data_IF_764482353679
#
_entry.id   IF_764482353679
#
_cell.length_a   1.000
_cell.length_b   1.000
_cell.length_c   1.000
_cell.angle_alpha   90.00
_cell.angle_beta   90.00
_cell.angle_gamma   90.00
#
_symmetry.space_group_name_H-M   'P 1'
#
loop_
_entity.id
_entity.type
_entity.pdbx_description
1 polymer ?
#
# COMPACT_ATOMS: atom_id res chain seq x y z
N UNK A 1 6.13 -24.44 -5.48
CA UNK A 1 4.53 -24.89 -4.98
C UNK A 1 4.06 -24.61 -6.10
N UNK A 2 3.49 -26.06 -6.66
CA UNK A 2 2.64 -25.96 -8.09
C UNK A 2 1.22 -25.07 -8.00
N UNK A 3 1.61 -23.98 -9.10
CA UNK A 3 0.14 -23.38 -8.75
C UNK A 3 -1.04 -24.25 -9.70
N UNK A 4 -2.07 -24.73 -8.78
CA UNK A 4 -2.85 -25.62 -9.62
C UNK A 4 -3.44 -24.94 -10.85
N UNK A 5 -4.04 -25.01 -11.24
CA UNK A 5 -4.71 -24.31 -12.61
C UNK A 5 -5.59 -24.66 -12.51
N UNK A 6 -7.12 -23.61 -12.23
CA UNK A 6 -7.67 -23.25 -11.83
C UNK A 6 -9.01 -22.87 -13.48
N UNK A 7 -9.76 -23.91 -13.52
CA UNK A 7 -10.76 -24.35 -14.22
C UNK A 7 -11.99 -23.35 -13.99
N UNK A 8 -11.85 -22.08 -14.95
CA UNK A 8 -12.90 -21.22 -14.75
C UNK A 8 -13.93 -21.77 -15.55
N UNK A 9 -15.17 -21.60 -14.50
CA UNK A 9 -16.88 -22.12 -15.30
C UNK A 9 -17.21 -20.76 -15.34
N UNK A 10 -17.39 -20.89 -16.63
CA UNK A 10 -18.34 -19.29 -17.79
C UNK A 10 -19.73 -19.66 -17.08
N UNK A 11 -20.06 -18.62 -16.22
CA UNK A 11 -21.71 -18.58 -16.13
C UNK A 11 -22.15 -17.60 -17.18
N UNK A 12 -23.16 -17.86 -17.14
CA UNK A 12 -24.27 -16.56 -18.16
C UNK A 12 -25.28 -15.66 -17.93
N UNK A 13 -25.28 -14.46 -18.23
CA UNK A 13 -25.74 -13.63 -17.43
C UNK A 13 -27.23 -14.26 -16.91
N UNK A 14 -27.27 -13.90 -15.20
CA UNK A 14 -28.39 -13.86 -14.86
C UNK A 14 -28.71 -15.02 -14.18
N UNK A 15 -27.20 -16.24 -13.99
CA UNK A 15 -26.71 -17.04 -13.61
C UNK A 15 -26.11 -16.87 -11.70
N UNK A 16 -26.80 -17.16 -10.93
CA UNK A 16 -25.82 -17.32 -9.58
C UNK A 16 -24.79 -18.15 -9.67
N UNK A 17 -23.17 -17.61 -10.29
CA UNK A 17 -21.93 -18.66 -9.90
C UNK A 17 -21.39 -18.25 -9.01
N UNK A 18 -20.29 -19.38 -8.47
CA UNK A 18 -19.80 -19.18 -7.65
C UNK A 18 -18.10 -18.57 -8.11
N UNK A 19 -17.91 -17.09 -7.46
CA UNK A 19 -16.92 -16.07 -7.76
C UNK A 19 -15.45 -17.21 -7.81
N UNK A 20 -14.79 -16.75 -8.62
CA UNK A 20 -12.88 -17.90 -8.58
C UNK A 20 -12.14 -17.79 -7.62
N UNK A 21 -12.29 -15.84 -6.77
CA UNK A 21 -11.65 -15.24 -5.95
C UNK A 21 -12.74 -15.51 -4.45
N UNK A 22 -14.30 -16.22 -4.70
CA UNK A 22 -14.77 -16.63 -3.24
C UNK A 22 -14.11 -17.40 -1.91
N UNK A 23 -13.56 -18.30 -2.41
CA UNK A 23 -13.01 -19.33 -1.20
C UNK A 23 -11.84 -18.80 -0.81
N UNK A 24 -11.01 -18.49 -1.06
CA UNK A 24 -9.68 -17.50 -0.29
C UNK A 24 -9.86 -16.58 0.44
N UNK A 25 -10.66 -15.64 -0.30
CA UNK A 25 -11.35 -14.68 0.67
C UNK A 25 -12.04 -14.52 1.93
N UNK A 26 -12.81 -15.58 1.44
CA UNK A 26 -13.78 -16.09 2.91
C UNK A 26 -12.88 -17.53 3.43
N UNK A 27 -11.76 -17.69 3.05
CA UNK A 27 -11.07 -18.70 4.73
C UNK A 27 -10.03 -18.16 5.11
N UNK A 28 -9.84 -16.74 4.44
CA UNK A 28 -8.80 -16.12 5.39
C UNK A 28 -6.84 -16.29 4.27
N UNK A 29 -7.35 -16.99 3.05
CA UNK A 29 -6.20 -17.78 2.40
C UNK A 29 -5.39 -16.61 1.29
N UNK A 30 -6.35 -15.40 1.29
CA UNK A 30 -6.14 -14.30 0.04
C UNK A 30 -5.44 -13.62 0.86
N UNK A 31 -3.98 -13.23 0.01
CA UNK A 31 -3.40 -12.63 0.71
C UNK A 31 -3.69 -10.99 0.57
N UNK A 32 -4.10 -10.04 1.45
CA UNK A 32 -4.20 -8.16 0.64
C UNK A 32 -2.55 -7.99 0.71
N UNK A 33 -2.45 -6.64 0.68
CA UNK A 33 -1.66 -5.85 0.48
C UNK A 33 -0.81 -5.76 2.05
N UNK A 34 -1.46 -5.76 3.03
CA UNK A 34 -0.84 -5.53 4.27
C UNK A 34 -0.53 -7.27 4.58
N UNK A 35 -0.96 -7.99 4.59
CA UNK A 35 -0.27 -9.91 4.33
C UNK A 35 1.01 -9.94 3.57
N UNK A 36 1.59 -9.00 3.31
CA UNK A 36 2.98 -9.26 2.47
C UNK A 36 3.69 -8.42 2.67
N UNK A 37 5.12 -9.19 2.94
CA UNK A 37 6.29 -9.16 3.62
C UNK A 37 7.46 -9.98 3.22
N UNK A 38 8.47 -8.83 3.52
CA UNK A 38 9.82 -9.30 2.47
C UNK A 38 10.88 -9.25 3.38
N UNK A 39 11.89 -9.73 3.50
CA UNK A 39 13.42 -9.21 3.98
C UNK A 39 14.09 -8.01 3.62
N UNK A 40 14.26 -7.25 4.27
CA UNK A 40 14.35 -5.61 4.77
C UNK A 40 13.44 -4.80 4.39
N UNK A 41 11.99 -5.01 4.05
CA UNK A 41 11.06 -4.32 3.97
C UNK A 41 11.20 -2.70 4.71
N UNK A 42 11.02 -1.74 4.44
CA UNK A 42 10.84 -0.42 5.12
C UNK A 42 9.35 -0.82 5.90
N UNK A 43 9.16 0.22 6.93
CA UNK A 43 7.59 0.67 7.43
C UNK A 43 7.97 2.12 6.77
N UNK A 44 6.46 2.69 6.02
CA UNK A 44 6.79 4.06 5.88
C UNK A 44 5.51 4.50 7.03
N UNK A 45 5.47 5.73 7.40
CA UNK A 45 4.59 6.65 8.00
C UNK A 45 4.46 7.83 7.34
N UNK A 46 3.27 8.42 6.63
CA UNK A 46 2.96 9.66 6.40
C UNK A 46 2.82 10.81 7.38
N UNK A 47 3.25 11.49 7.57
CA UNK A 47 2.86 13.06 8.82
C UNK A 47 2.05 13.62 7.60
N UNK A 48 0.95 13.86 8.62
CA UNK A 48 -0.44 14.59 7.85
C UNK A 48 -0.57 16.45 8.30
N UNK A 49 -0.89 17.14 7.62
CA UNK A 49 -1.44 18.33 8.40
C UNK A 49 -2.02 18.42 9.51
N UNK A 50 -2.10 18.72 10.55
CA UNK A 50 -2.97 19.14 11.61
C UNK A 50 -3.96 19.73 11.31
N UNK A 51 -3.75 20.72 10.41
CA UNK A 51 -4.46 22.04 10.35
C UNK A 51 -5.50 21.17 8.97
N UNK A 52 -6.80 22.23 8.47
CA UNK A 52 -7.52 21.97 7.60
C UNK A 52 -7.15 23.04 6.57
N UNK A 53 -6.76 23.98 6.75
CA UNK A 53 -5.74 24.78 5.66
C UNK A 53 -4.49 25.59 6.39
N UNK A 54 -3.50 25.71 5.70
CA UNK A 54 -2.30 26.25 6.27
C UNK A 54 -1.15 26.34 4.96
N UNK A 55 -0.25 27.36 5.63
CA UNK A 55 1.28 27.18 4.17
C UNK A 55 2.27 26.58 5.33
N UNK A 56 2.66 26.25 4.85
CA UNK A 56 3.68 25.23 5.05
C UNK A 56 4.89 26.67 5.18
N UNK A 57 5.45 26.65 5.86
CA UNK A 57 6.90 27.84 5.88
C UNK A 57 7.70 27.32 6.21
N UNK A 58 8.13 25.81 7.06
CA UNK A 58 9.08 25.43 6.77
C UNK A 58 9.02 23.50 7.47
N UNK A 59 9.87 22.68 7.03
CA UNK A 59 10.10 21.48 7.08
C UNK A 59 11.03 21.38 7.97
N UNK A 60 11.03 21.22 8.65
CA UNK A 60 12.38 20.06 10.26
C UNK A 60 12.44 19.08 9.97
N UNK A 61 13.75 18.20 9.16
CA UNK A 61 13.34 16.43 9.47
C UNK A 61 14.65 16.13 10.31
N UNK A 62 15.31 16.90 11.40
CA UNK A 62 16.54 17.34 11.88
C UNK A 62 16.34 15.70 12.96
N UNK A 63 15.78 16.10 13.67
CA UNK A 63 15.45 14.77 15.20
C UNK A 63 14.84 13.61 14.02
N UNK A 64 13.98 13.59 13.64
CA UNK A 64 13.76 12.23 12.86
C UNK A 64 15.18 11.57 12.22
N UNK A 65 15.85 12.62 11.29
CA UNK A 65 16.87 11.67 10.95
C UNK A 65 17.92 11.23 11.82
N UNK A 66 17.75 11.75 12.89
CA UNK A 66 18.76 11.11 14.53
C UNK A 66 17.94 10.12 14.89
N UNK A 67 17.01 9.49 14.35
CA UNK A 67 16.62 8.54 15.61
C UNK A 67 16.84 7.25 15.07
N UNK A 68 17.23 6.51 16.20
CA UNK A 68 17.24 5.12 15.60
C UNK A 68 16.27 3.98 14.83
N UNK A 69 16.55 3.58 13.90
CA UNK A 69 15.91 2.47 12.81
C UNK A 69 15.13 3.69 12.11
N UNK A 70 15.25 4.87 11.96
CA UNK A 70 15.11 5.85 10.47
C UNK A 70 15.57 5.52 9.51
N UNK A 71 15.27 5.25 8.48
CA UNK A 71 16.19 4.80 6.94
C UNK A 71 16.47 5.63 6.69
N UNK A 72 14.55 6.60 6.35
CA UNK A 72 15.20 8.07 5.72
C UNK A 72 13.90 9.04 5.81
N UNK A 73 13.54 9.95 5.83
CA UNK A 73 12.44 11.15 5.88
C UNK A 73 12.73 11.51 4.55
N UNK A 74 11.96 11.20 4.19
CA UNK A 74 11.34 12.27 2.27
C UNK A 74 10.42 13.47 2.49
N UNK A 75 10.78 14.37 1.38
CA UNK A 75 10.00 15.76 1.47
C UNK A 75 9.45 15.35 -0.31
N UNK A 76 8.77 16.99 -0.49
CA UNK A 76 8.60 17.21 -1.85
C UNK A 76 9.50 17.84 -2.07
N UNK A 77 11.12 17.66 -1.68
CA UNK A 77 11.98 18.01 -2.49
C UNK A 77 12.16 16.56 -3.13
N UNK A 78 12.13 15.38 -2.46
CA UNK A 78 13.10 14.07 -3.06
C UNK A 78 12.39 13.79 -4.12
N UNK A 79 10.82 13.96 -4.59
CA UNK A 79 9.91 14.07 -6.01
C UNK A 79 10.68 14.38 -7.13
N UNK A 80 11.19 13.14 -7.71
CA UNK A 80 11.46 13.69 -9.07
C UNK A 80 10.48 14.25 -10.13
N UNK A 81 10.55 14.63 -10.87
CA UNK A 81 9.81 14.99 -12.08
C UNK A 81 8.35 15.84 -11.70
N UNK A 82 7.57 15.75 -12.21
CA UNK A 82 5.59 15.97 -11.81
C UNK A 82 5.51 16.01 -10.41
N UNK A 83 5.42 17.48 -9.69
CA UNK A 83 5.09 17.43 -8.15
C UNK A 83 3.63 17.32 -7.95
N UNK A 84 2.57 17.15 -9.43
CA UNK A 84 1.26 17.37 -8.83
C UNK A 84 0.73 16.50 -9.87
N UNK A 85 -0.41 15.97 -9.42
CA UNK A 85 -1.06 14.64 -10.29
C UNK A 85 -3.00 15.71 -9.90
N UNK A 86 -3.33 14.93 -11.06
CA UNK A 86 -4.48 15.71 -10.94
C UNK A 86 -5.42 15.27 -12.69
#
# INVERSE_FOLDING_TARGET
>A
MSATAQTLEVGRIGESVRRADATPKTTGQFAYASDLWVAGMLWGHTVRSPHAHARIAEIDISEALSMAGVHAVLTHEDVPGAKRYG
#
